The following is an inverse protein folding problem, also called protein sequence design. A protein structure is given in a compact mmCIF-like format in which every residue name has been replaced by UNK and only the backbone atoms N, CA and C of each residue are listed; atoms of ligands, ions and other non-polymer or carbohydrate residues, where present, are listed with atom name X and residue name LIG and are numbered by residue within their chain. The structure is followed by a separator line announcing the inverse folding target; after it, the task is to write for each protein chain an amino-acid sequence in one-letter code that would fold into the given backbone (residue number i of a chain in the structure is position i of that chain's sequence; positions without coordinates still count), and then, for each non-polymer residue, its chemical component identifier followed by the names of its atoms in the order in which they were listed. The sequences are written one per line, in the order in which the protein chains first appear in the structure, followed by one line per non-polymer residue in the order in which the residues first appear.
data_IF_303272761505
#
_entry.id   IF_303272761505
#
_cell.length_a   1.000
_cell.length_b   1.000
_cell.length_c   1.000
_cell.angle_alpha   90.00
_cell.angle_beta   90.00
_cell.angle_gamma   90.00
#
_symmetry.space_group_name_H-M   'P 1'
#
loop_
_entity.id
_entity.type
_entity.pdbx_description
1 polymer ?
#
# COMPACT_ATOMS: atom_id res chain seq x y z
N UNK A 1 10.78 -31.16 -40.99
CA UNK A 1 11.96 -30.94 -39.42
C UNK A 1 11.30 -29.30 -38.77
N UNK A 2 10.21 -29.59 -37.91
CA UNK A 2 10.14 -28.43 -37.47
C UNK A 2 11.30 -27.65 -36.24
N UNK A 3 11.16 -26.79 -36.21
CA UNK A 3 11.95 -26.02 -35.24
C UNK A 3 12.03 -25.90 -33.83
N UNK A 4 12.96 -26.21 -33.01
CA UNK A 4 13.05 -26.41 -31.42
C UNK A 4 11.65 -25.16 -31.24
N UNK A 5 11.20 -25.74 -30.19
CA UNK A 5 10.39 -24.75 -29.39
C UNK A 5 11.12 -23.86 -28.80
N UNK A 6 11.23 -22.65 -29.24
CA UNK A 6 12.09 -21.58 -27.88
C UNK A 6 11.63 -21.82 -26.52
N UNK A 7 12.64 -22.03 -25.27
CA UNK A 7 11.72 -22.24 -24.26
C UNK A 7 11.26 -20.87 -23.46
N UNK A 8 10.54 -20.79 -23.27
CA UNK A 8 9.51 -19.74 -22.87
C UNK A 8 10.12 -19.36 -21.56
N UNK A 9 11.02 -17.91 -21.61
CA UNK A 9 11.31 -17.16 -20.31
C UNK A 9 10.09 -17.11 -19.59
N UNK A 10 10.43 -17.40 -18.27
CA UNK A 10 9.55 -17.63 -17.39
C UNK A 10 9.36 -16.00 -16.90
N UNK A 11 7.95 -15.49 -17.23
CA UNK A 11 7.50 -14.21 -16.72
C UNK A 11 7.92 -14.21 -14.96
N UNK A 12 8.45 -12.98 -15.14
CA UNK A 12 8.91 -12.95 -13.50
C UNK A 12 7.91 -12.55 -12.71
N UNK A 13 7.10 -13.08 -11.52
CA UNK A 13 6.05 -13.27 -10.93
C UNK A 13 6.36 -11.88 -10.10
N UNK A 14 5.22 -11.01 -9.96
CA UNK A 14 5.13 -9.65 -9.64
C UNK A 14 5.22 -9.99 -7.69
N UNK A 15 6.38 -9.37 -7.45
CA UNK A 15 6.30 -9.53 -5.84
C UNK A 15 6.81 -8.49 -5.00
N UNK A 16 5.39 -7.40 -4.77
CA UNK A 16 5.92 -5.82 -4.19
C UNK A 16 6.14 -6.09 -3.06
N UNK A 17 7.42 -4.94 -2.54
CA UNK A 17 8.02 -5.03 -1.41
C UNK A 17 6.82 -3.91 -0.45
N UNK A 18 6.01 -3.99 0.20
CA UNK A 18 5.45 -3.72 1.00
C UNK A 18 5.13 -3.35 2.11
N UNK A 19 4.90 -1.85 2.66
CA UNK A 19 5.07 -1.07 3.52
C UNK A 19 3.59 -0.59 4.05
N UNK A 20 3.26 -1.35 5.41
CA UNK A 20 2.19 -1.04 5.82
C UNK A 20 2.24 0.12 6.77
N UNK A 21 0.96 1.02 6.96
CA UNK A 21 0.88 1.93 7.72
C UNK A 21 -0.61 2.24 8.02
N UNK A 22 -0.92 2.50 9.52
CA UNK A 22 -1.88 3.08 9.63
C UNK A 22 -2.59 4.57 10.01
N UNK A 23 -3.32 5.42 8.93
CA UNK A 23 -3.41 6.47 8.83
C UNK A 23 -3.79 7.42 10.07
N UNK A 24 -4.04 6.73 11.06
CA UNK A 24 -4.28 7.37 12.56
C UNK A 24 -2.92 7.30 13.18
N UNK A 25 -1.70 7.14 12.79
CA UNK A 25 -0.48 7.27 13.19
C UNK A 25 0.56 7.58 12.74
N UNK A 26 0.12 8.09 11.56
CA UNK A 26 1.16 8.81 10.63
C UNK A 26 0.88 10.00 10.31
N UNK A 27 0.07 10.92 11.07
CA UNK A 27 -0.51 11.82 10.92
C UNK A 27 -1.31 12.68 9.77
N UNK A 28 -1.31 13.62 9.60
CA UNK A 28 -2.17 14.72 8.47
C UNK A 28 -1.40 14.11 7.18
N UNK A 29 -2.21 14.59 6.40
CA UNK A 29 -1.93 13.85 4.71
C UNK A 29 -0.75 14.46 4.12
N UNK A 30 -0.62 16.34 4.58
CA UNK A 30 0.72 16.79 4.28
C UNK A 30 1.67 16.68 4.50
N UNK A 31 1.86 15.47 5.48
CA UNK A 31 2.97 14.66 5.95
C UNK A 31 3.28 13.41 5.38
N UNK A 32 2.69 12.69 4.55
CA UNK A 32 2.59 12.06 3.96
C UNK A 32 3.73 11.52 2.32
N UNK A 33 3.70 12.42 2.16
CA UNK A 33 5.06 12.87 1.08
C UNK A 33 6.24 12.28 1.61
N UNK A 34 6.58 12.88 3.21
CA UNK A 34 7.83 13.14 3.20
C UNK A 34 8.33 11.46 3.86
N UNK A 35 6.56 10.67 4.09
CA UNK A 35 7.09 9.56 5.09
C UNK A 35 7.06 8.45 4.21
N UNK A 36 6.89 8.82 2.40
CA UNK A 36 6.54 8.11 1.66
C UNK A 36 8.18 7.90 0.96
N UNK A 37 8.80 9.25 0.60
CA UNK A 37 10.24 9.01 0.81
C UNK A 37 10.90 8.13 1.70
N UNK A 38 10.86 8.24 2.72
CA UNK A 38 11.36 7.30 3.74
C UNK A 38 11.20 6.04 4.19
N UNK A 39 10.23 5.81 3.46
CA UNK A 39 9.87 4.44 2.90
C UNK A 39 10.10 3.43 1.69
N UNK A 40 10.55 4.92 0.50
CA UNK A 40 11.14 4.33 -0.64
C UNK A 40 13.05 4.28 -0.70
N UNK A 41 13.09 5.05 0.81
CA UNK A 41 14.84 4.73 1.25
C UNK A 41 14.84 3.75 1.91
N UNK A 42 13.73 2.99 2.49
CA UNK A 42 14.13 1.40 2.83
C UNK A 42 14.10 0.48 1.84
N UNK A 43 13.78 0.78 0.65
CA UNK A 43 13.42 -0.03 -0.42
C UNK A 43 11.89 -0.94 -0.67
N UNK A 44 11.08 -0.15 -0.02
CA UNK A 44 9.67 -0.65 -0.39
C UNK A 44 9.02 0.14 -1.54
N UNK A 45 8.13 -0.25 -2.47
CA UNK A 45 7.64 0.08 -3.71
C UNK A 45 6.17 0.09 -3.24
N UNK A 46 5.94 -0.25 -2.45
CA UNK A 46 4.32 0.16 -2.19
C UNK A 46 4.04 0.42 -0.90
N UNK A 47 2.81 1.12 -0.78
CA UNK A 47 2.73 1.21 0.76
C UNK A 47 0.96 0.65 1.05
N UNK A 48 0.67 -0.21 1.99
CA UNK A 48 -1.11 -0.17 2.25
C UNK A 48 -1.30 0.68 2.95
N UNK A 49 -1.99 1.27 3.37
CA UNK A 49 -2.84 2.42 4.40
C UNK A 49 -4.01 1.66 5.06
N UNK A 50 -4.12 1.38 6.44
CA UNK A 50 -5.23 0.86 6.57
C UNK A 50 -5.86 2.03 7.42
N UNK A 51 -6.95 2.05 7.62
CA UNK A 51 -7.95 2.72 8.57
C UNK A 51 -7.64 4.25 7.59
N UNK A 52 -8.06 4.32 6.76
CA UNK A 52 -7.84 5.73 6.03
C UNK A 52 -8.80 6.65 6.12
N UNK A 53 -10.37 6.19 6.37
CA UNK A 53 -11.31 7.14 6.69
C UNK A 53 -11.72 7.13 7.87
N UNK A 54 -12.44 8.34 8.10
CA UNK A 54 -13.13 7.93 9.96
C UNK A 54 -13.97 6.65 10.30
N UNK A 55 -13.29 6.25 11.27
CA UNK A 55 -14.15 5.27 12.02
C UNK A 55 -15.04 5.66 12.65
N UNK A 56 -16.30 4.46 12.55
CA UNK A 56 -17.90 4.40 13.07
C UNK A 56 -17.48 5.33 14.86
N UNK A 57 -18.45 5.79 15.26
CA UNK A 57 -18.38 5.91 16.57
C UNK A 57 -18.20 5.17 17.82
N UNK A 58 -18.48 3.77 17.12
CA UNK A 58 -17.64 2.56 18.14
C UNK A 58 -16.72 2.19 18.14
N UNK A 59 -15.49 2.67 17.46
CA UNK A 59 -13.79 2.95 17.46
C UNK A 59 -13.58 1.80 16.66
N UNK A 60 -14.20 0.73 16.18
CA UNK A 60 -13.94 0.19 15.10
C UNK A 60 -13.27 0.19 13.68
N UNK A 61 -11.85 -0.27 13.41
CA UNK A 61 -10.87 0.61 12.74
C UNK A 61 -11.74 -0.10 11.29
N UNK A 62 -12.43 -1.54 10.96
CA UNK A 62 -12.84 -2.07 9.70
C UNK A 62 -14.33 -0.99 9.64
N UNK A 63 -15.08 -0.36 10.30
CA UNK A 63 -15.94 0.05 10.47
C UNK A 63 -16.29 1.68 9.72
N UNK A 64 -15.75 2.05 9.10
CA UNK A 64 -16.05 3.17 7.78
C UNK A 64 -17.04 3.85 7.92
N UNK A 65 -17.37 5.21 8.64
CA UNK A 65 -18.54 5.96 8.87
C UNK A 65 -18.63 6.93 8.19
N UNK A 66 -17.74 7.55 7.16
CA UNK A 66 -17.63 8.78 6.42
C UNK A 66 -16.24 8.43 5.81
N UNK A 67 -16.82 8.51 3.96
CA UNK A 67 -15.74 7.78 3.17
C UNK A 67 -15.22 9.47 2.81
N UNK A 68 -15.78 10.18 2.93
CA UNK A 68 -14.94 12.41 2.48
C UNK A 68 -14.30 12.44 3.63
N UNK A 69 -14.24 11.46 4.61
CA UNK A 69 -13.47 12.35 5.82
C UNK A 69 -11.95 11.31 5.63
N UNK A 70 -11.05 12.08 5.92
CA UNK A 70 -9.84 10.85 6.21
C UNK A 70 -9.75 10.89 8.24
N UNK A 71 -9.21 9.81 8.86
CA UNK A 71 -9.28 9.59 9.71
C UNK A 71 -8.18 10.88 11.13
#
# INVERSE_FOLDING_TARGET
MAAPDEPMKPTPTFAPHLYFCDARLVGPLDAWPALFAHIAGMGFDHVLVGAYWAASVAGFPRHVADFERPA
#
